data_IF_939153118945
#
_entry.id   IF_939153118945
#
_cell.length_a   1.000
_cell.length_b   1.000
_cell.length_c   1.000
_cell.angle_alpha   90.00
_cell.angle_beta   90.00
_cell.angle_gamma   90.00
#
_symmetry.space_group_name_H-M   'P 1'
#
loop_
_entity.id
_entity.type
_entity.pdbx_description
1 polymer ?
#
# COMPACT_ATOMS: atom_id res chain seq x y z
N UNK A 1 -3.85 14.79 6.13
CA UNK A 1 -3.47 13.44 7.06
C UNK A 1 -3.56 13.01 8.33
N UNK A 2 -2.00 14.19 8.34
CA UNK A 2 -1.35 13.91 10.16
C UNK A 2 -2.97 15.08 10.72
N UNK A 3 -3.36 15.76 10.33
CA UNK A 3 -4.03 16.38 11.17
C UNK A 3 -5.87 15.45 11.48
N UNK A 4 -5.96 14.99 10.35
CA UNK A 4 -7.38 14.22 10.26
C UNK A 4 -6.93 12.92 10.89
N UNK A 5 -6.14 12.35 10.76
CA UNK A 5 -5.18 11.54 12.11
C UNK A 5 -5.75 11.42 13.60
N UNK A 6 -5.36 12.67 13.95
CA UNK A 6 -5.41 13.32 14.82
C UNK A 6 -6.98 13.67 15.35
N UNK A 7 -7.33 14.15 14.82
CA UNK A 7 -9.06 14.62 14.76
C UNK A 7 -10.08 13.63 14.93
N UNK A 8 -9.89 12.99 13.81
CA UNK A 8 -10.98 11.73 14.08
C UNK A 8 -10.20 10.43 14.67
N UNK A 9 -9.22 10.66 15.38
CA UNK A 9 -8.25 9.55 15.95
C UNK A 9 -9.00 8.86 16.97
N UNK A 10 -10.28 9.70 17.98
CA UNK A 10 -10.79 8.93 18.84
C UNK A 10 -11.90 8.42 18.54
N UNK A 11 -12.44 8.35 17.05
CA UNK A 11 -13.77 7.87 16.69
C UNK A 11 -13.59 6.42 15.97
N UNK A 12 -14.27 5.36 16.21
CA UNK A 12 -13.99 4.16 15.47
C UNK A 12 -14.45 3.99 14.41
N UNK A 13 -14.12 3.06 13.34
CA UNK A 13 -15.13 2.53 12.18
C UNK A 13 -16.26 2.26 12.17
N UNK A 14 -16.86 1.65 13.42
CA UNK A 14 -18.37 2.03 13.79
C UNK A 14 -18.53 3.26 13.85
N UNK A 15 -18.28 4.27 14.48
CA UNK A 15 -18.81 5.75 14.57
C UNK A 15 -19.08 6.20 13.08
N UNK A 16 -17.35 6.48 12.72
CA UNK A 16 -17.31 6.59 11.37
C UNK A 16 -16.64 5.59 9.96
N UNK A 17 -17.59 5.19 9.35
CA UNK A 17 -17.47 4.54 8.26
C UNK A 17 -15.90 4.95 7.97
N UNK A 18 -15.31 3.35 7.57
CA UNK A 18 -14.17 3.68 6.38
C UNK A 18 -14.06 4.59 4.97
N UNK A 19 -13.54 5.74 4.96
CA UNK A 19 -13.45 6.69 3.80
C UNK A 19 -12.44 7.06 2.98
N UNK A 20 -12.93 8.13 2.14
CA UNK A 20 -11.51 8.32 1.26
C UNK A 20 -10.22 8.68 1.95
N UNK A 21 -10.21 9.51 2.91
CA UNK A 21 -8.88 9.87 3.64
C UNK A 21 -8.15 8.76 4.37
N UNK A 22 -9.17 7.93 5.05
CA UNK A 22 -8.76 6.75 5.65
C UNK A 22 -7.39 5.71 4.55
N UNK A 23 -8.00 5.30 3.07
CA UNK A 23 -6.91 4.77 2.33
C UNK A 23 -6.68 5.55 1.49
N UNK A 24 -6.36 6.89 2.00
CA UNK A 24 -5.63 7.42 1.67
C UNK A 24 -4.13 7.57 2.48
N UNK A 25 -4.57 7.48 3.68
CA UNK A 25 -3.45 7.54 4.85
C UNK A 25 -2.76 5.82 4.72
N UNK A 26 -3.30 4.79 4.06
CA UNK A 26 -2.68 3.94 3.76
C UNK A 26 -2.19 3.66 2.99
N UNK A 27 -2.23 4.11 1.84
CA UNK A 27 -1.67 4.23 1.02
C UNK A 27 0.02 5.01 0.96
N UNK A 28 0.17 5.88 2.14
CA UNK A 28 0.95 6.52 2.64
C UNK A 28 2.11 5.96 3.53
N UNK A 29 1.40 4.98 4.32
CA UNK A 29 2.21 4.09 5.75
C UNK A 29 2.85 2.93 4.33
N UNK A 30 2.56 2.58 3.34
CA UNK A 30 3.26 1.28 2.79
C UNK A 30 4.69 1.95 2.28
N UNK A 31 4.88 3.13 2.55
CA UNK A 31 6.37 3.77 1.95
C UNK A 31 7.22 3.76 3.09
N UNK A 32 6.97 3.31 4.62
CA UNK A 32 7.71 3.58 5.72
C UNK A 32 8.62 2.29 5.28
N UNK A 33 9.57 2.52 6.00
CA UNK A 33 11.01 0.95 5.68
C UNK A 33 10.36 0.03 6.80
N UNK A 34 9.34 -0.28 6.68
CA UNK A 34 8.23 -1.38 7.65
C UNK A 34 9.13 -2.56 7.72
N UNK A 35 10.63 -3.25 6.39
CA UNK A 35 11.44 -3.86 6.89
C UNK A 35 11.95 -4.18 8.02
N UNK A 36 12.27 -3.14 8.69
CA UNK A 36 13.05 -2.97 10.06
C UNK A 36 12.12 -3.73 11.30
N UNK A 37 10.71 -3.26 11.34
CA UNK A 37 9.83 -3.78 12.35
C UNK A 37 8.88 -5.29 11.55
N UNK A 38 9.02 -5.49 10.49
CA UNK A 38 8.29 -6.76 9.95
C UNK A 38 9.17 -7.39 9.01
N UNK A 39 10.15 -8.03 9.35
CA UNK A 39 11.16 -8.85 8.82
C UNK A 39 11.09 -9.83 7.89
N UNK A 40 9.79 -10.63 8.09
CA UNK A 40 9.06 -11.56 6.97
C UNK A 40 7.95 -11.31 6.55
N UNK A 41 7.47 -12.60 5.70
CA UNK A 41 5.98 -11.69 5.11
C UNK A 41 4.84 -12.76 6.11
N UNK A 42 5.44 -13.22 7.34
CA UNK A 42 4.71 -14.11 8.30
C UNK A 42 4.54 -13.04 9.37
N UNK A 43 5.10 -12.54 9.48
CA UNK A 43 5.46 -10.89 10.46
C UNK A 43 3.79 -10.41 10.47
N UNK A 44 3.69 -10.29 12.01
CA UNK A 44 2.14 -9.34 12.00
C UNK A 44 2.27 -8.13 13.00
N UNK A 45 2.16 -6.91 12.88
CA UNK A 45 1.62 -6.05 13.91
C UNK A 45 0.83 -4.95 13.83
N UNK A 46 0.40 -4.35 14.84
CA UNK A 46 -0.57 -3.31 14.78
C UNK A 46 -0.16 -1.89 14.10
N UNK A 47 -0.89 -1.10 13.74
CA UNK A 47 -0.34 0.11 13.79
C UNK A 47 0.73 0.78 15.16
N UNK A 48 -0.10 0.57 15.89
CA UNK A 48 0.70 1.15 17.45
C UNK A 48 1.71 0.42 17.66
N UNK A 49 1.76 -1.09 17.35
CA UNK A 49 3.34 -1.41 17.71
C UNK A 49 3.96 -1.09 16.69
N UNK A 50 3.74 -0.68 15.24
CA UNK A 50 4.61 -0.26 14.26
C UNK A 50 5.33 1.05 14.48
N UNK A 51 4.15 2.42 15.11
CA UNK A 51 4.59 3.51 15.65
C UNK A 51 5.69 3.13 16.45
N UNK A 52 5.63 2.10 17.50
CA UNK A 52 7.10 2.27 18.39
C UNK A 52 7.79 1.28 18.15
N UNK A 53 8.16 0.57 17.17
CA UNK A 53 8.99 0.15 16.47
C UNK A 53 10.16 0.52 15.65
N UNK A 54 9.29 1.80 15.03
CA UNK A 54 10.36 3.05 14.41
C UNK A 54 10.24 4.69 15.03
N UNK A 55 9.88 4.24 16.40
CA UNK A 55 9.70 5.64 17.02
C UNK A 55 11.42 6.22 16.95
N UNK A 56 12.44 5.40 17.07
CA UNK A 56 14.11 5.49 16.30
C UNK A 56 14.05 6.07 15.28
N UNK A 57 13.31 6.00 14.08
CA UNK A 57 13.58 6.29 12.83
C UNK A 57 13.39 8.01 12.43
N UNK A 58 14.66 8.51 12.27
CA UNK A 58 14.52 10.11 11.73
C UNK A 58 14.74 10.27 10.37
N UNK A 59 14.12 11.53 10.10
CA UNK A 59 14.85 11.82 8.57
C UNK A 59 15.21 12.97 8.86
N UNK A 60 16.20 13.68 9.42
CA UNK A 60 16.76 14.27 9.78
C UNK A 60 17.44 15.34 8.19
N UNK A 61 17.51 14.51 7.21
CA UNK A 61 17.81 15.24 6.27
C UNK A 61 17.06 15.65 4.95
N UNK A 62 17.40 16.73 4.69
CA UNK A 62 16.32 18.02 4.33
C UNK A 62 15.58 17.58 3.07
N UNK A 63 16.02 16.08 2.10
CA UNK A 63 15.81 15.68 1.39
C UNK A 63 14.58 14.46 1.74
N UNK A 64 14.72 14.07 2.90
CA UNK A 64 13.84 12.68 3.55
C UNK A 64 12.19 13.41 3.79
N UNK A 65 12.35 14.62 3.71
CA UNK A 65 10.56 15.35 4.40
C UNK A 65 9.55 14.92 4.38
N UNK A 66 9.24 13.68 3.00
CA UNK A 66 8.37 12.87 2.93
C UNK A 66 8.43 11.82 4.01
N UNK A 67 9.59 11.16 4.01
CA UNK A 67 9.77 10.33 5.17
C UNK A 67 9.35 11.16 6.33
N UNK A 68 9.56 11.87 6.66
CA UNK A 68 9.23 12.91 7.98
C UNK A 68 8.19 13.31 8.45
N UNK A 69 7.11 13.17 7.07
CA UNK A 69 5.67 13.75 7.07
C UNK A 69 5.07 12.28 7.51
N UNK A 70 5.66 11.13 6.80
CA UNK A 70 5.05 9.63 6.72
C UNK A 70 5.54 9.09 8.51
N UNK A 71 6.32 9.17 9.30
CA UNK A 71 6.50 9.36 10.44
C UNK A 71 5.74 9.53 11.28
N UNK A 72 5.52 11.10 11.02
CA UNK A 72 4.40 12.06 11.05
C UNK A 72 2.99 11.27 11.57
N UNK A 73 2.46 10.64 10.53
CA UNK A 73 1.19 10.05 10.16
C UNK A 73 1.35 8.99 10.67
N UNK A 74 2.60 8.32 10.51
CA UNK A 74 2.48 7.01 11.30
C UNK A 74 2.14 6.89 13.26
N UNK A 75 2.96 8.10 14.17
CA UNK A 75 2.87 8.19 14.65
C UNK A 75 1.31 8.64 15.21
N UNK A 76 1.06 9.97 14.80
CA UNK A 76 -0.43 10.30 15.12
C UNK A 76 -1.19 9.30 14.77
N UNK A 77 -1.55 8.07 13.47
CA UNK A 77 -1.98 6.92 13.51
C UNK A 77 -1.97 6.06 14.84
N UNK A 78 -0.97 5.57 15.10
CA UNK A 78 -0.55 4.63 16.13
C UNK A 78 -0.88 5.51 17.79
N UNK A 79 -0.95 6.57 17.77
CA UNK A 79 -1.72 6.76 19.13
C UNK A 79 -3.62 6.96 18.85
N UNK A 80 -4.12 6.55 18.32
CA UNK A 80 -5.53 6.53 17.90
C UNK A 80 -6.21 5.64 17.71
N UNK A 81 -7.47 5.51 18.51
CA UNK A 81 -8.00 4.28 18.67
C UNK A 81 -8.65 3.84 17.15
N UNK A 82 -9.07 4.52 15.76
CA UNK A 82 -9.16 4.98 14.75
C UNK A 82 -8.49 3.90 13.85
N UNK A 83 -7.14 3.64 14.31
CA UNK A 83 -5.93 3.22 13.55
C UNK A 83 -5.05 2.05 14.07
N UNK A 84 -4.95 2.28 15.48
CA UNK A 84 -4.04 1.96 16.37
C UNK A 84 -4.17 0.63 16.42
N UNK A 85 -5.31 0.02 16.38
CA UNK A 85 -5.14 -1.42 16.32
C UNK A 85 -5.59 -2.34 15.00
N UNK A 86 -5.45 -1.56 14.12
CA UNK A 86 -5.42 -2.21 12.96
C UNK A 86 -3.98 -2.95 12.81
N UNK A 87 -3.96 -4.18 11.86
CA UNK A 87 -3.16 -4.89 12.04
C UNK A 87 -2.89 -5.13 10.69
N UNK A 88 -1.22 -4.80 10.28
CA UNK A 88 -0.57 -4.56 9.71
C UNK A 88 -0.10 -6.31 9.21
N UNK A 89 0.04 -6.95 8.08
CA UNK A 89 0.92 -8.09 7.84
C UNK A 89 1.02 -8.77 6.36
N UNK A 90 1.03 -9.66 5.67
CA UNK A 90 1.52 -9.50 4.47
C UNK A 90 3.34 -8.76 3.94
N UNK A 91 4.01 -8.35 4.90
CA UNK A 91 4.53 -6.81 4.46
C UNK A 91 5.78 -7.82 3.53
N UNK A 92 6.13 -7.32 1.81
CA UNK A 92 7.11 -7.41 1.27
C UNK A 92 7.77 -6.21 0.04
N UNK A 93 9.32 -6.54 0.27
CA UNK A 93 9.50 -5.39 -0.31
C UNK A 93 10.65 -5.76 -1.51
N UNK A 94 10.58 -6.13 -2.25
CA UNK A 94 10.86 -7.11 -3.30
C UNK A 94 11.64 -6.78 -4.36
N UNK A 95 13.04 -6.59 -4.80
CA UNK A 95 13.56 -5.43 -5.56
C UNK A 95 14.62 -6.34 -6.09
N UNK A 96 13.99 -6.25 -7.40
CA UNK A 96 15.32 -7.08 -8.53
C UNK A 96 16.04 -6.31 -9.10
N UNK A 97 17.06 -6.32 -9.28
CA UNK A 97 18.34 -5.67 -10.46
C UNK A 97 18.17 -6.51 -11.42
N UNK A 98 17.69 -7.91 -11.70
CA UNK A 98 18.11 -8.23 -12.89
C UNK A 98 16.65 -8.70 -13.64
N UNK A 99 15.29 -8.04 -12.91
CA UNK A 99 14.13 -8.10 -13.75
C UNK A 99 13.73 -6.22 -13.40
N UNK A 100 15.03 -5.73 -13.15
CA UNK A 100 14.33 -3.82 -12.45
C UNK A 100 12.91 -4.06 -12.66
N UNK A 101 12.91 -4.92 -11.02
CA UNK A 101 11.55 -4.88 -10.31
C UNK A 101 11.24 -4.12 -9.48
N UNK A 102 10.61 -3.02 -9.06
CA UNK A 102 10.94 -2.49 -7.75
C UNK A 102 9.40 -3.26 -7.45
N UNK A 103 8.66 -3.96 -6.32
CA UNK A 103 7.78 -4.03 -5.71
C UNK A 103 7.31 -4.11 -4.20
N UNK A 104 6.54 -3.72 -3.74
CA UNK A 104 6.35 -3.61 -2.21
C UNK A 104 5.14 -3.51 -1.53
N UNK A 105 4.54 -3.98 -1.14
CA UNK A 105 3.08 -4.14 -0.55
C UNK A 105 2.95 -4.52 0.83
N UNK A 106 1.64 -3.70 1.46
CA UNK A 106 1.29 -4.66 2.90
C UNK A 106 0.17 -5.01 2.58
N UNK A 107 -0.51 -5.75 3.84
CA UNK A 107 -1.89 -5.72 3.85
C UNK A 107 -2.51 -5.07 5.16
N UNK A 108 -3.59 -4.87 5.22
CA UNK A 108 -3.82 -3.71 6.92
C UNK A 108 -5.30 -4.78 6.82
N UNK A 109 -5.34 -5.44 8.18
CA UNK A 109 -7.23 -5.97 8.71
C UNK A 109 -8.04 -4.73 9.01
N UNK A 110 -9.00 -4.74 8.85
CA UNK A 110 -9.61 -4.01 9.33
C UNK A 110 -10.95 -4.51 9.60
N UNK A 111 -11.26 -3.53 11.11
CA UNK A 111 -12.07 -4.13 12.19
C UNK A 111 -14.00 -5.09 11.48
N UNK A 112 -13.70 -4.45 10.64
CA UNK A 112 -15.15 -5.07 9.69
C UNK A 112 -14.40 -6.80 8.94
N UNK A 113 -13.40 -7.20 9.08
CA UNK A 113 -13.01 -8.68 8.54
C UNK A 113 -12.34 -7.98 7.28
N UNK A 114 -12.39 -6.93 6.63
CA UNK A 114 -11.99 -6.40 5.55
C UNK A 114 -10.52 -6.34 5.30
N UNK A 115 -9.89 -6.72 4.28
CA UNK A 115 -8.34 -6.60 4.20
C UNK A 115 -8.37 -5.21 3.04
N UNK A 116 -7.34 -4.32 3.35
CA UNK A 116 -6.94 -3.35 2.52
C UNK A 116 -5.33 -4.03 1.83
N UNK A 117 -5.85 -4.23 0.63
CA UNK A 117 -3.87 -4.27 -0.01
C UNK A 117 -3.21 -3.67 -0.80
N UNK A 118 -2.61 -3.13 0.10
CA UNK A 118 -2.00 -1.63 -0.37
C UNK A 118 -0.59 -2.16 -1.27
N UNK A 119 -0.35 -1.15 -2.10
CA UNK A 119 0.59 -0.88 -2.94
C UNK A 119 1.75 0.30 -2.88
N UNK A 120 3.11 -0.17 -2.45
CA UNK A 120 3.79 1.06 -2.93
C UNK A 120 4.04 1.82 -4.25
N UNK A 121 4.25 2.93 -4.40
CA UNK A 121 4.48 3.54 -5.75
C UNK A 121 6.37 3.52 -5.69
N UNK A 122 6.21 4.09 -6.86
CA UNK A 122 7.95 4.57 -6.90
C UNK A 122 8.48 5.09 -6.18
N UNK A 123 10.01 4.41 -5.48
CA UNK A 123 11.18 5.45 -4.88
C UNK A 123 11.53 6.08 -5.98
N UNK A 124 12.82 6.62 -5.01
CA UNK A 124 13.91 7.57 -6.30
C UNK A 124 14.80 6.42 -7.24
N UNK A 125 15.00 5.39 -7.33
CA UNK A 125 15.38 4.56 -7.38
C UNK A 125 15.50 4.56 -9.24
N UNK A 126 16.32 4.24 -9.77
CA UNK A 126 16.70 4.67 -11.40
C UNK A 126 15.50 3.13 -11.72
N UNK A 127 15.62 1.74 -10.86
CA UNK A 127 14.63 0.48 -11.75
C UNK A 127 13.48 0.95 -11.62
N UNK A 128 12.85 1.86 -10.76
CA UNK A 128 11.37 2.39 -10.30
C UNK A 128 11.10 3.25 -11.23
N UNK A 129 12.09 4.02 -11.85
CA UNK A 129 11.61 5.10 -12.85
C UNK A 129 11.90 4.75 -14.20
N UNK A 130 12.35 3.91 -14.55
CA UNK A 130 12.95 2.57 -15.72
C UNK A 130 11.37 2.11 -15.82
N UNK A 131 11.11 1.31 -14.55
CA UNK A 131 9.42 0.83 -15.10
C UNK A 131 8.44 1.46 -14.91
N UNK A 132 8.26 2.59 -14.71
CA UNK A 132 7.86 3.74 -14.80
C UNK A 132 7.31 4.11 -16.41
N UNK A 133 8.79 4.25 -16.79
CA UNK A 133 8.71 4.39 -18.11
C UNK A 133 7.92 3.03 -19.08
N UNK A 134 8.58 2.23 -18.62
CA UNK A 134 8.30 0.94 -19.39
C UNK A 134 6.80 0.50 -19.58
N UNK A 135 5.92 1.14 -18.56
CA UNK A 135 4.72 1.28 -18.50
C UNK A 135 3.62 1.67 -19.59
N UNK A 136 4.44 2.83 -19.90
CA UNK A 136 3.82 3.16 -21.42
C UNK A 136 4.55 2.67 -23.10
N UNK A 137 5.33 1.56 -22.52
CA UNK A 137 5.37 0.12 -23.62
C UNK A 137 5.68 -0.96 -23.88
N UNK A 138 5.63 -1.66 -22.81
CA UNK A 138 5.33 -3.03 -22.77
C UNK A 138 4.49 -3.89 -21.37
N UNK A 139 4.02 -3.81 -21.61
CA UNK A 139 2.80 -4.47 -20.23
C UNK A 139 2.60 -6.12 -20.98
N UNK A 140 2.26 -6.62 -19.23
CA UNK A 140 2.78 -6.59 -18.48
C UNK A 140 3.91 -6.35 -18.00
N UNK A 141 4.41 -5.20 -16.72
CA UNK A 141 5.60 -5.04 -16.66
C UNK A 141 5.91 -6.03 -15.11
N UNK A 142 7.19 -6.49 -14.51
CA UNK A 142 6.99 -7.59 -14.09
C UNK A 142 6.76 -7.18 -12.20
N UNK A 143 6.48 -5.76 -11.84
CA UNK A 143 5.55 -5.34 -10.47
C UNK A 143 3.88 -5.49 -10.98
N UNK A 144 4.01 -5.74 -12.25
CA UNK A 144 2.43 -6.04 -12.75
C UNK A 144 2.03 -7.22 -12.74
N UNK A 145 2.94 -8.10 -12.60
CA UNK A 145 2.65 -9.39 -12.69
C UNK A 145 2.52 -10.26 -10.98
N UNK A 146 4.00 -9.16 -10.82
CA UNK A 146 3.82 -9.63 -8.96
C UNK A 146 2.53 -8.90 -8.16
N UNK A 147 1.71 -7.68 -9.14
CA UNK A 147 0.46 -7.36 -7.96
C UNK A 147 -0.45 -8.37 -8.19
N UNK A 148 -0.27 -9.00 -9.30
CA UNK A 148 -1.53 -9.66 -9.86
C UNK A 148 -1.18 -11.03 -8.74
N UNK A 149 -0.64 -11.68 -8.27
CA UNK A 149 -0.05 -12.60 -7.81
C UNK A 149 -0.47 -12.35 -6.22
N UNK A 150 0.11 -11.00 -5.98
CA UNK A 150 0.06 -10.73 -4.45
C UNK A 150 -1.58 -10.51 -4.21
N UNK A 151 -2.20 -10.03 -5.08
CA UNK A 151 -3.56 -10.08 -4.68
C UNK A 151 -4.22 -11.56 -4.76
N UNK A 152 -3.96 -12.36 -5.30
CA UNK A 152 -4.72 -13.56 -5.70
C UNK A 152 -3.86 -14.35 -4.46
N UNK A 153 -3.27 -13.94 -3.55
CA UNK A 153 -2.21 -14.65 -2.29
C UNK A 153 -3.30 -13.88 -1.12
N UNK A 154 -4.07 -12.87 -0.91
CA UNK A 154 -4.01 -12.20 -0.15
C UNK A 154 -5.52 -11.62 0.01
N UNK A 155 -6.55 -11.62 -1.13
CA UNK A 155 -7.47 -11.63 -1.38
C UNK A 155 -8.51 -12.10 -1.35
N UNK A 156 -8.82 -13.16 -0.55
CA UNK A 156 -9.16 -14.55 0.15
C UNK A 156 -10.28 -14.07 1.02
N UNK A 157 -11.03 -12.64 1.19
CA UNK A 157 -11.83 -12.64 1.84
C UNK A 157 -12.58 -10.76 1.55
N UNK A 158 -13.62 -10.03 1.60
CA UNK A 158 -13.61 -8.99 0.89
C UNK A 158 -12.47 -7.67 1.15
N UNK A 159 -12.14 -7.26 -0.09
CA UNK A 159 -10.84 -6.55 0.01
C UNK A 159 -10.83 -5.32 -0.74
N UNK A 160 -10.49 -4.29 -0.10
CA UNK A 160 -10.08 -3.21 -0.90
C UNK A 160 -8.74 -3.24 -1.46
N UNK A 161 -8.28 -2.66 -2.69
CA UNK A 161 -6.77 -2.44 -3.20
C UNK A 161 -6.54 -1.11 -3.19
N UNK A 162 -5.41 -1.13 -3.08
CA UNK A 162 -5.39 0.75 -3.06
C UNK A 162 -3.91 1.31 -3.11
N UNK A 163 -3.34 1.86 -3.65
CA UNK A 163 -1.86 2.48 -4.33
C UNK A 163 -2.01 3.67 -4.42
N UNK A 164 -0.80 4.59 -4.24
CA UNK A 164 -0.31 6.15 -5.04
C UNK A 164 1.24 5.62 -6.10
N UNK A 165 0.44 6.76 -6.95
CA UNK A 165 1.56 6.98 -8.15
C UNK A 165 1.52 5.58 -8.53
N UNK A 166 2.49 4.89 -9.04
CA UNK A 166 2.97 3.58 -9.56
C UNK A 166 2.23 2.59 -8.71
N UNK A 167 2.33 2.89 -7.37
CA UNK A 167 1.31 1.42 -6.63
C UNK A 167 -0.14 1.68 -7.03
N UNK A 168 -0.88 3.32 -7.53
CA UNK A 168 -1.86 3.20 -8.29
C UNK A 168 -2.33 2.07 -9.35
N UNK A 169 -1.23 2.43 -10.29
CA UNK A 169 -1.55 1.33 -11.41
C UNK A 169 -1.22 -0.34 -11.13
N UNK A 170 -0.44 -0.49 -10.25
CA UNK A 170 -0.56 -1.77 -9.47
C UNK A 170 -1.85 -2.06 -9.06
N UNK A 171 -2.46 -1.87 -8.19
CA UNK A 171 -3.64 -1.66 -7.49
C UNK A 171 -4.77 -1.71 -9.04
N UNK A 172 -5.00 -0.92 -10.04
CA UNK A 172 -5.86 -1.36 -10.94
C UNK A 172 -5.47 -2.09 -12.11
N UNK A 173 -4.07 -3.03 -12.39
CA UNK A 173 -3.57 -3.76 -13.46
C UNK A 173 -3.52 -5.13 -12.19
N UNK A 174 -3.68 -5.03 -11.32
CA UNK A 174 -3.58 -6.55 -10.52
C UNK A 174 -5.10 -6.63 -10.16
N UNK A 175 -5.86 -5.96 -9.89
CA UNK A 175 -7.40 -6.35 -9.51
C UNK A 175 -8.22 -6.26 -10.91
N UNK A 176 -7.71 -5.73 -12.13
CA UNK A 176 -8.39 -6.71 -13.65
C UNK A 176 -7.78 -7.77 -13.62
N UNK A 177 -6.29 -8.08 -13.62
CA UNK A 177 -6.25 -9.30 -13.91
C UNK A 177 -5.86 -10.51 -12.63
N UNK A 178 -6.44 -10.68 -11.82
CA UNK A 178 -6.10 -11.41 -10.55
C UNK A 178 -7.19 -12.63 -11.16
N UNK A 179 -7.21 -13.87 -10.35
CA UNK A 179 -7.83 -14.64 -11.01
C UNK A 179 -9.32 -14.28 -10.41
N UNK A 180 -10.28 -15.02 -10.87
CA UNK A 180 -11.83 -14.95 -10.66
C UNK A 180 -12.02 -14.82 -8.95
N UNK A 181 -11.82 -15.69 -8.25
CA UNK A 181 -11.70 -16.04 -6.97
C UNK A 181 -11.42 -14.37 -6.01
N UNK A 182 -10.44 -14.47 -6.38
CA UNK A 182 -9.72 -13.05 -5.92
C UNK A 182 -10.55 -11.42 -6.19
N UNK A 183 -10.51 -11.41 -7.41
CA UNK A 183 -11.42 -10.74 -8.42
C UNK A 183 -12.88 -10.30 -7.44
N UNK A 184 -13.39 -11.38 -7.66
CA UNK A 184 -15.14 -11.54 -6.82
C UNK A 184 -15.12 -10.94 -5.43
N UNK A 185 -14.45 -11.02 -4.49
CA UNK A 185 -13.86 -10.34 -3.45
C UNK A 185 -13.32 -9.13 -3.71
N UNK A 186 -12.60 -8.23 -4.75
CA UNK A 186 -12.62 -6.83 -4.38
C UNK A 186 -13.77 -5.84 -4.70
N UNK A 187 -14.04 -5.24 -3.56
CA UNK A 187 -14.82 -4.54 -3.62
C UNK A 187 -14.55 -2.88 -4.01
N UNK A 188 -13.54 -2.39 -3.95
CA UNK A 188 -12.96 -1.20 -3.90
C UNK A 188 -11.61 -1.45 -4.59
N UNK A 189 -11.35 -0.04 -5.46
CA UNK A 189 -10.18 -0.26 -6.34
C UNK A 189 -9.98 1.75 -5.52
N UNK A 190 -8.74 1.92 -5.02
CA UNK A 190 -8.21 3.28 -5.30
C UNK A 190 -6.79 3.74 -5.85
N UNK A 191 -6.74 4.51 -6.52
CA UNK A 191 -5.56 4.48 -7.05
C UNK A 191 -4.70 5.87 -6.53
N UNK A 192 -4.92 6.85 -6.00
CA UNK A 192 -4.81 8.23 -5.66
C UNK A 192 -3.28 8.36 -6.38
N UNK A 193 -3.44 8.87 -7.49
CA UNK A 193 -2.74 9.91 -8.23
C UNK A 193 -1.92 8.54 -9.33
N UNK A 194 -2.42 7.86 -9.17
CA UNK A 194 -1.61 6.76 -10.06
C UNK A 194 -2.30 6.79 -11.62
N UNK A 195 -1.32 6.19 -12.46
CA UNK A 195 -1.46 6.50 -14.03
C UNK A 195 -2.37 5.57 -13.92
N UNK A 196 -3.30 5.68 -15.18
CA UNK A 196 -4.08 4.58 -15.52
C UNK A 196 -3.55 3.74 -16.52
N UNK A 197 -4.37 2.44 -17.54
CA UNK A 197 -4.20 1.06 -17.86
C UNK A 197 -3.92 1.77 -19.08
N UNK A 198 -3.19 1.40 -19.69
CA UNK A 198 -2.96 2.18 -21.18
C UNK A 198 -3.72 1.36 -22.26
N UNK A 199 -4.60 2.02 -23.63
CA UNK A 199 -5.37 0.97 -23.98
C UNK A 199 -4.81 -0.06 -24.57
N UNK A 200 -3.41 -0.54 -24.89
CA UNK A 200 -3.39 -1.53 -25.21
C UNK A 200 -3.38 -2.94 -24.28
N UNK A 201 -3.45 -2.28 -22.83
CA UNK A 201 -4.19 -3.60 -21.95
C UNK A 201 -5.61 -3.62 -21.36
N UNK A 202 -6.26 -2.68 -21.87
CA UNK A 202 -7.92 -2.76 -21.80
C UNK A 202 -8.51 -3.65 -22.96
N UNK A 203 -7.48 -3.78 -24.03
CA UNK A 203 -8.09 -5.09 -24.98
C UNK A 203 -7.88 -6.10 -25.08
N UNK A 204 -7.20 -6.69 -23.94
CA UNK A 204 -6.56 -8.07 -24.05
C UNK A 204 -7.11 -9.00 -22.60
N UNK A 205 -8.56 -8.18 -22.46
CA UNK A 205 -9.46 -9.06 -21.53
C UNK A 205 -10.59 -10.02 -21.98
#
# INVERSE_FOLDING_TARGET
>A
MIDYARDMGAMSFSDVPFGEIDQAILAQLVYLPLERALPSPSARMTISALSQALADETADKIYEILLRDRLQLLHACGQSARYGELLVSGFVNDISHEDEMQFCAMVVTLPDHRRAVCFRGTDLTLAGWKEDLNMSFDEPTPAQRRAVEYINEHADVPSIVLGHSKGGNLAVYGSTFCDAPAQSRITQVYTNDGPGLSPASAGSA
#
